data_IF_086183866337
#
_entry.id   IF_086183866337
#
_cell.length_a   1.000
_cell.length_b   1.000
_cell.length_c   1.000
_cell.angle_alpha   90.00
_cell.angle_beta   90.00
_cell.angle_gamma   90.00
#
_symmetry.space_group_name_H-M   'P 1'
#
loop_
_entity.id
_entity.type
_entity.pdbx_description
1 polymer ?
#
# COMPACT_ATOMS: atom_id res chain seq x y z
N UNK A 1 71.55 -5.48 -29.66
CA UNK A 1 71.86 -4.02 -30.28
C UNK A 1 71.52 -3.26 -28.26
N UNK A 2 72.09 -2.36 -28.33
CA UNK A 2 72.74 -1.61 -27.01
C UNK A 2 71.37 -1.49 -26.24
N UNK A 3 71.53 -1.47 -24.73
CA UNK A 3 71.83 -0.63 -23.75
C UNK A 3 71.60 0.34 -23.51
N UNK A 4 71.34 0.60 -22.59
CA UNK A 4 71.36 1.39 -20.94
C UNK A 4 70.58 1.60 -20.46
N UNK A 5 70.40 1.36 -19.09
CA UNK A 5 70.48 1.84 -17.59
C UNK A 5 70.88 3.26 -17.44
N UNK A 6 70.28 3.83 -16.26
CA UNK A 6 70.77 4.26 -14.98
C UNK A 6 69.48 5.26 -14.24
N UNK A 7 69.17 4.65 -13.36
CA UNK A 7 69.96 5.14 -11.63
C UNK A 7 69.68 6.23 -11.44
N UNK A 8 69.27 6.94 -10.15
CA UNK A 8 69.56 7.97 -9.13
C UNK A 8 70.75 8.52 -8.95
N UNK A 9 70.98 9.68 -8.53
CA UNK A 9 69.39 9.96 -6.66
C UNK A 9 69.22 11.32 -6.45
N UNK A 10 68.99 11.37 -5.73
CA UNK A 10 68.45 12.62 -4.70
C UNK A 10 69.32 13.81 -4.58
N UNK A 11 69.46 14.90 -4.38
CA UNK A 11 69.87 16.32 -3.96
C UNK A 11 69.00 16.86 -2.89
N UNK A 12 69.51 16.79 -1.61
CA UNK A 12 69.02 17.46 -0.69
C UNK A 12 69.26 18.84 -0.22
N UNK A 13 68.91 19.80 -0.03
CA UNK A 13 69.08 21.10 0.36
C UNK A 13 68.64 22.17 1.29
N UNK A 14 69.03 22.25 2.36
CA UNK A 14 67.93 22.57 3.01
C UNK A 14 69.01 23.99 3.40
N UNK A 15 68.56 25.09 3.48
CA UNK A 15 69.01 26.45 3.56
C UNK A 15 68.30 27.13 4.45
N UNK A 16 67.54 27.42 5.60
CA UNK A 16 67.05 28.13 6.40
C UNK A 16 67.27 30.01 6.17
N UNK A 17 65.44 30.55 6.61
CA UNK A 17 65.70 31.83 7.52
C UNK A 17 65.37 32.92 6.74
N UNK A 18 64.10 33.55 6.53
CA UNK A 18 63.82 34.48 7.25
C UNK A 18 63.21 35.22 6.18
N UNK A 19 61.91 36.37 6.17
CA UNK A 19 60.94 37.47 5.75
C UNK A 19 60.00 37.19 6.28
N UNK A 20 60.00 38.25 7.17
CA UNK A 20 59.10 38.55 8.31
C UNK A 20 57.69 39.70 7.29
N UNK A 21 57.09 39.43 6.91
CA UNK A 21 55.67 40.47 7.16
C UNK A 21 55.52 41.19 5.70
N UNK A 22 53.74 41.14 5.59
CA UNK A 22 53.06 41.86 5.07
C UNK A 22 52.89 42.11 3.40
N UNK A 23 51.97 41.12 2.89
CA UNK A 23 50.81 41.61 2.50
C UNK A 23 50.35 40.30 1.70
N UNK A 24 49.31 39.59 2.44
CA UNK A 24 47.58 40.14 2.15
C UNK A 24 47.01 39.18 1.43
N UNK A 25 47.29 38.11 1.51
CA UNK A 25 46.11 37.21 0.56
C UNK A 25 45.69 35.88 1.49
N UNK A 26 44.88 36.65 2.87
CA UNK A 26 43.41 35.69 3.44
C UNK A 26 42.29 35.65 2.90
N UNK A 27 43.01 34.22 1.77
CA UNK A 27 42.29 33.37 1.09
C UNK A 27 41.97 31.95 2.44
N UNK A 28 41.52 32.86 3.02
CA UNK A 28 40.53 31.28 4.43
C UNK A 28 39.67 30.50 3.29
N UNK A 29 39.46 29.54 3.84
CA UNK A 29 38.62 28.48 2.68
C UNK A 29 37.15 29.40 2.97
N UNK A 30 36.13 30.04 1.69
CA UNK A 30 35.16 30.43 1.80
C UNK A 30 34.46 29.40 2.10
N UNK A 31 34.08 29.24 3.47
CA UNK A 31 32.64 28.45 3.92
C UNK A 31 31.29 28.90 2.73
N UNK A 32 30.38 28.14 2.39
CA UNK A 32 29.52 28.15 1.47
C UNK A 32 28.61 28.27 2.36
N UNK A 33 27.84 29.49 2.34
CA UNK A 33 26.89 29.86 3.53
C UNK A 33 25.93 28.49 3.06
N UNK A 34 25.81 28.00 2.12
CA UNK A 34 25.03 26.54 2.30
C UNK A 34 25.26 25.78 2.87
N UNK A 35 26.19 25.04 3.20
CA UNK A 35 26.58 24.24 4.27
C UNK A 35 26.78 24.61 5.84
N UNK A 36 26.09 25.20 6.16
CA UNK A 36 26.11 25.79 7.48
C UNK A 36 24.67 25.84 7.96
N UNK A 37 24.86 25.37 9.07
CA UNK A 37 23.25 25.16 9.79
C UNK A 37 22.77 26.08 10.75
N UNK A 38 21.58 26.15 10.57
CA UNK A 38 20.41 27.26 11.38
C UNK A 38 20.00 26.95 12.38
N UNK A 39 19.64 25.59 12.94
CA UNK A 39 19.55 24.83 14.24
C UNK A 39 19.95 23.37 14.14
N UNK A 40 19.29 23.14 15.21
CA UNK A 40 19.25 21.48 15.49
C UNK A 40 17.73 20.88 15.93
N UNK A 41 17.79 19.72 15.46
CA UNK A 41 16.23 19.45 16.43
C UNK A 41 16.98 17.86 16.25
N UNK A 42 16.57 17.51 17.71
CA UNK A 42 17.11 16.42 18.33
C UNK A 42 18.62 15.62 18.14
N UNK A 43 19.46 17.10 17.60
CA UNK A 43 20.82 16.24 17.00
C UNK A 43 20.74 16.37 15.31
N UNK A 44 19.80 16.71 14.58
CA UNK A 44 19.52 16.18 13.74
C UNK A 44 19.77 17.81 13.00
N UNK A 45 20.22 18.23 11.80
CA UNK A 45 20.74 19.82 11.38
C UNK A 45 19.47 19.85 10.53
N UNK A 46 19.04 21.57 11.09
CA UNK A 46 18.25 22.11 10.06
C UNK A 46 19.63 23.56 8.86
N UNK A 47 19.86 22.64 7.87
CA UNK A 47 20.80 23.84 7.55
C UNK A 47 20.12 25.09 6.65
N UNK A 48 20.88 26.20 6.64
CA UNK A 48 20.42 27.68 5.85
C UNK A 48 20.40 26.91 4.43
N UNK A 49 20.85 26.03 3.40
CA UNK A 49 20.24 25.82 2.06
C UNK A 49 18.36 25.79 1.96
N UNK A 50 18.29 24.42 3.33
CA UNK A 50 16.63 24.21 3.40
C UNK A 50 15.96 25.60 4.12
N UNK A 51 16.44 26.36 4.86
CA UNK A 51 15.74 28.02 5.46
C UNK A 51 16.05 28.78 4.40
N UNK A 52 16.85 28.87 3.37
CA UNK A 52 16.75 29.69 1.87
C UNK A 52 15.88 29.22 0.93
N UNK A 53 15.67 27.94 0.67
CA UNK A 53 14.71 27.43 -0.06
C UNK A 53 13.28 27.52 0.40
N UNK A 54 13.20 27.23 1.34
CA UNK A 54 11.73 27.42 2.23
C UNK A 54 11.63 29.21 2.05
N UNK A 55 11.93 29.72 2.97
CA UNK A 55 11.78 31.18 2.80
C UNK A 55 11.53 31.34 1.52
N UNK A 56 12.29 31.18 0.47
CA UNK A 56 11.63 31.30 -1.13
C UNK A 56 10.38 30.87 -1.22
N UNK A 57 10.22 29.50 -1.02
CA UNK A 57 9.28 28.67 -1.64
C UNK A 57 8.05 29.68 -0.86
N UNK A 58 7.78 29.98 0.42
CA UNK A 58 7.20 31.01 1.63
C UNK A 58 7.04 32.33 0.68
N UNK A 59 7.60 32.66 -0.31
CA UNK A 59 8.02 34.30 -0.69
C UNK A 59 7.78 34.88 0.42
N UNK A 60 9.12 34.69 1.51
CA UNK A 60 9.49 35.56 2.43
C UNK A 60 10.29 36.90 1.63
N UNK A 61 9.33 38.07 1.49
CA UNK A 61 9.78 38.97 1.30
C UNK A 61 10.00 40.28 2.26
N UNK A 62 11.17 40.63 2.75
CA UNK A 62 11.22 41.44 3.95
C UNK A 62 10.57 42.83 3.38
N UNK A 63 9.80 42.99 5.10
CA UNK A 63 9.01 44.15 4.82
C UNK A 63 9.84 45.70 4.89
N UNK A 64 10.98 45.41 5.66
CA UNK A 64 11.94 46.93 5.80
C UNK A 64 11.14 46.78 7.45
N UNK A 65 10.26 45.86 8.48
CA UNK A 65 10.24 46.08 9.65
C UNK A 65 10.79 45.13 10.27
N UNK A 66 11.54 45.21 11.27
CA UNK A 66 12.68 44.11 11.62
C UNK A 66 11.93 43.12 12.67
N UNK A 67 10.68 43.27 13.12
CA UNK A 67 9.98 42.69 14.26
C UNK A 67 9.35 41.79 13.25
N UNK A 68 8.51 42.43 12.38
CA UNK A 68 8.07 41.44 11.33
C UNK A 68 8.52 40.50 10.52
N UNK A 69 10.02 40.88 9.62
CA UNK A 69 10.37 40.26 9.12
C UNK A 69 11.48 39.02 10.05
N UNK A 70 11.44 39.12 11.49
CA UNK A 70 11.83 38.12 12.24
C UNK A 70 10.77 36.97 12.76
N UNK A 71 9.78 37.43 12.42
CA UNK A 71 8.53 36.12 13.12
C UNK A 71 8.19 35.71 11.63
N UNK A 72 8.57 36.56 10.23
CA UNK A 72 8.41 35.24 9.31
C UNK A 72 9.43 34.52 9.27
N UNK A 73 10.90 34.71 9.09
CA UNK A 73 12.41 33.54 9.65
C UNK A 73 11.62 32.82 10.72
N UNK A 74 10.66 33.04 11.89
CA UNK A 74 10.56 31.95 12.61
C UNK A 74 9.39 31.44 12.03
N UNK A 75 8.42 31.44 11.32
CA UNK A 75 7.53 30.82 10.62
C UNK A 75 8.33 29.73 9.92
N UNK A 76 9.55 30.11 9.03
CA UNK A 76 10.18 28.82 8.19
C UNK A 76 10.97 28.11 8.95
N UNK A 77 11.39 28.64 10.27
CA UNK A 77 11.88 28.01 11.07
C UNK A 77 11.27 26.84 11.54
N UNK A 78 10.12 27.01 12.01
CA UNK A 78 8.83 26.60 12.56
C UNK A 78 8.12 25.12 11.54
N UNK A 79 8.40 25.38 10.68
CA UNK A 79 8.59 24.50 9.18
C UNK A 79 9.15 23.54 9.18
N UNK A 80 10.24 24.07 8.81
CA UNK A 80 11.33 23.17 8.85
C UNK A 80 11.81 22.61 10.35
N UNK A 81 11.74 22.81 11.23
CA UNK A 81 11.18 21.89 13.07
C UNK A 81 10.63 20.62 12.29
N UNK A 82 9.26 21.25 11.94
CA UNK A 82 7.75 20.01 11.92
C UNK A 82 8.72 18.82 10.86
N UNK A 83 9.42 19.48 9.67
CA UNK A 83 9.56 18.37 8.50
C UNK A 83 11.17 17.81 8.90
N UNK A 84 11.42 18.17 9.72
CA UNK A 84 12.85 17.37 10.17
C UNK A 84 12.05 16.88 11.38
N UNK A 85 11.25 16.60 12.30
CA UNK A 85 10.62 15.69 13.15
C UNK A 85 10.22 14.60 12.52
N UNK A 86 9.12 14.63 11.26
CA UNK A 86 8.75 13.92 10.47
C UNK A 86 9.95 13.13 9.75
N UNK A 87 10.64 13.29 8.72
CA UNK A 87 11.74 12.65 8.72
C UNK A 87 12.32 11.38 9.62
N UNK A 88 12.35 12.13 10.83
CA UNK A 88 13.34 11.77 12.24
C UNK A 88 12.02 10.24 12.35
N UNK A 89 10.78 10.38 12.27
CA UNK A 89 9.86 9.38 12.79
C UNK A 89 9.75 8.74 11.71
N UNK A 90 9.66 9.02 10.37
CA UNK A 90 9.20 8.23 9.20
C UNK A 90 10.99 7.56 8.95
N UNK A 91 12.06 7.67 9.25
CA UNK A 91 13.32 6.74 9.47
C UNK A 91 13.28 5.54 10.42
N UNK A 92 12.41 6.02 11.56
CA UNK A 92 12.14 5.51 12.95
C UNK A 92 11.29 4.19 12.71
N UNK A 93 10.25 4.74 12.01
CA UNK A 93 9.47 3.73 11.38
C UNK A 93 9.78 2.56 10.25
N UNK A 94 10.66 3.00 9.52
CA UNK A 94 10.64 2.38 7.96
C UNK A 94 11.98 1.15 9.07
N UNK A 95 13.25 1.95 9.67
CA UNK A 95 14.05 0.90 10.83
C UNK A 95 13.09 -0.35 11.28
N UNK A 96 12.06 0.16 12.26
CA UNK A 96 10.59 -0.70 12.93
C UNK A 96 10.49 -1.41 12.06
N UNK A 97 9.79 -1.54 10.53
CA UNK A 97 9.49 -2.27 9.55
C UNK A 97 10.55 -3.47 9.11
N UNK A 98 11.49 -2.91 8.88
CA UNK A 98 13.00 -3.71 8.20
C UNK A 98 13.21 -4.77 9.11
N UNK A 99 13.05 -4.36 10.50
CA UNK A 99 13.14 -5.85 12.04
C UNK A 99 11.93 -6.80 12.06
N UNK A 100 10.88 -6.06 11.13
CA UNK A 100 9.73 -6.76 11.30
C UNK A 100 9.44 -8.09 10.74
N UNK A 101 9.19 -9.10 10.98
CA UNK A 101 9.40 -10.46 10.22
C UNK A 101 8.22 -10.43 9.64
N UNK A 102 7.19 -9.89 9.90
CA UNK A 102 5.46 -10.19 9.26
C UNK A 102 6.12 -9.21 7.50
N UNK A 103 5.98 -8.02 8.35
CA UNK A 103 6.56 -7.06 7.18
C UNK A 103 7.67 -7.30 5.96
N UNK A 104 8.76 -7.96 6.67
CA UNK A 104 9.56 -8.87 5.46
C UNK A 104 9.36 -10.31 4.63
N UNK A 105 8.32 -11.21 5.42
CA UNK A 105 7.63 -11.62 4.82
C UNK A 105 6.54 -11.67 4.02
N UNK A 106 6.05 -10.68 4.05
CA UNK A 106 4.87 -9.97 3.15
C UNK A 106 5.59 -9.73 1.68
N UNK A 107 6.97 -8.74 2.08
CA UNK A 107 7.71 -8.05 0.99
C UNK A 107 8.43 -9.54 0.36
N UNK A 108 8.65 -10.24 0.88
CA UNK A 108 9.35 -11.32 0.42
C UNK A 108 8.30 -11.98 -0.77
N UNK A 109 6.90 -12.17 -0.10
CA UNK A 109 6.00 -13.00 -1.13
C UNK A 109 5.43 -11.90 -1.94
N UNK A 110 4.98 -11.43 -1.98
CA UNK A 110 4.79 -10.30 -2.82
C UNK A 110 6.24 -9.65 -4.06
N UNK A 111 7.28 -10.05 -3.74
CA UNK A 111 8.18 -9.98 -5.10
C UNK A 111 8.55 -11.08 -5.53
N UNK A 112 8.36 -12.13 -4.86
CA UNK A 112 8.73 -13.72 -5.40
C UNK A 112 7.11 -13.89 -6.35
N UNK A 113 6.20 -13.53 -5.97
CA UNK A 113 5.16 -13.56 -6.92
C UNK A 113 5.06 -12.61 -8.03
N UNK A 114 5.59 -11.74 -7.83
CA UNK A 114 5.59 -10.33 -9.26
C UNK A 114 6.83 -11.04 -10.00
N UNK A 115 7.88 -11.60 -9.26
CA UNK A 115 9.39 -12.42 -10.46
C UNK A 115 8.99 -13.51 -11.12
N UNK A 116 8.04 -14.41 -10.56
CA UNK A 116 7.08 -15.55 -10.78
C UNK A 116 6.53 -14.51 -12.45
N UNK A 117 5.45 -14.19 -12.25
CA UNK A 117 4.53 -13.66 -13.24
C UNK A 117 5.90 -13.09 -14.65
N UNK A 118 6.52 -12.12 -13.71
CA UNK A 118 7.41 -11.62 -14.84
C UNK A 118 8.12 -12.85 -16.00
N UNK A 119 8.60 -13.89 -14.98
CA UNK A 119 9.33 -14.46 -15.74
C UNK A 119 8.49 -15.82 -16.80
N UNK A 120 7.33 -15.99 -15.91
CA UNK A 120 6.26 -16.67 -17.05
C UNK A 120 5.88 -16.38 -18.15
N UNK A 121 5.15 -14.77 -18.22
CA UNK A 121 5.24 -14.30 -19.13
C UNK A 121 6.44 -14.22 -20.24
N UNK A 122 7.60 -14.00 -19.82
CA UNK A 122 8.36 -14.12 -21.34
C UNK A 122 9.20 -15.31 -21.51
N UNK A 123 9.02 -16.58 -20.20
CA UNK A 123 9.47 -17.52 -20.74
C UNK A 123 8.60 -18.60 -21.41
N UNK A 124 7.14 -18.38 -21.29
CA UNK A 124 6.44 -19.57 -21.25
C UNK A 124 5.27 -18.37 -21.92
N UNK A 125 4.66 -17.27 -22.19
CA UNK A 125 3.41 -16.37 -22.08
C UNK A 125 4.22 -16.85 -23.66
N UNK A 126 5.30 -16.09 -23.60
CA UNK A 126 5.91 -15.69 -25.08
C UNK A 126 6.80 -16.82 -26.16
N UNK A 127 6.76 -18.00 -25.63
CA UNK A 127 7.08 -19.01 -26.39
C UNK A 127 5.65 -19.85 -26.57
N UNK A 128 4.30 -20.14 -25.82
CA UNK A 128 3.67 -20.88 -26.10
C UNK A 128 2.62 -20.27 -27.18
N UNK A 129 2.93 -20.66 -28.54
CA UNK A 129 1.97 -20.39 -29.72
C UNK A 129 0.73 -21.23 -29.49
N UNK A 130 -0.66 -20.47 -29.06
CA UNK A 130 -1.72 -21.26 -29.05
C UNK A 130 -2.15 -20.91 -30.97
N UNK A 131 -2.70 -21.91 -31.12
CA UNK A 131 -2.95 -21.24 -33.14
C UNK A 131 -4.93 -21.29 -32.51
N UNK A 132 -5.40 -20.83 -33.89
CA UNK A 132 -7.05 -20.80 -33.83
C UNK A 132 -7.52 -22.14 -33.69
N UNK A 133 -6.52 -22.85 -34.43
CA UNK A 133 -7.14 -24.26 -34.44
C UNK A 133 -7.15 -25.20 -33.45
N UNK A 134 -6.22 -24.75 -32.53
CA UNK A 134 -5.76 -25.24 -31.13
C UNK A 134 -7.25 -24.67 -30.20
N UNK A 135 -7.63 -23.46 -30.30
CA UNK A 135 -8.76 -22.86 -29.61
C UNK A 135 -10.22 -23.50 -30.03
N UNK A 136 -10.32 -23.64 -31.63
CA UNK A 136 -11.59 -24.43 -32.34
C UNK A 136 -11.91 -25.77 -31.64
N UNK A 137 -10.96 -26.44 -31.57
CA UNK A 137 -10.79 -28.14 -31.40
C UNK A 137 -11.36 -27.75 -29.53
N UNK A 138 -10.53 -27.09 -28.61
CA UNK A 138 -10.44 -27.45 -27.23
C UNK A 138 -12.33 -26.55 -27.10
N UNK A 139 -13.15 -25.65 -27.99
CA UNK A 139 -13.83 -25.05 -27.83
C UNK A 139 -15.07 -26.38 -28.18
N UNK A 140 -14.85 -26.89 -29.15
CA UNK A 140 -15.80 -28.07 -29.78
C UNK A 140 -15.75 -28.87 -28.65
N UNK A 141 -14.47 -29.45 -28.14
CA UNK A 141 -14.29 -31.20 -27.10
C UNK A 141 -15.01 -30.84 -26.23
N UNK A 142 -15.03 -29.51 -26.04
CA UNK A 142 -15.88 -28.69 -24.47
C UNK A 142 -16.92 -28.07 -24.42
N UNK A 143 -17.51 -27.99 -25.36
CA UNK A 143 -18.93 -27.23 -25.75
C UNK A 143 -19.66 -27.71 -24.53
N UNK A 144 -20.53 -28.29 -23.63
CA UNK A 144 -20.89 -28.29 -22.62
C UNK A 144 -20.96 -27.83 -21.51
N UNK A 145 -19.27 -27.11 -21.09
CA UNK A 145 -19.20 -26.21 -20.55
C UNK A 145 -19.44 -24.61 -20.44
N UNK A 146 -19.69 -24.65 -21.79
CA UNK A 146 -20.03 -23.51 -21.98
C UNK A 146 -21.65 -23.15 -22.64
N UNK A 147 -22.51 -24.17 -22.43
CA UNK A 147 -23.66 -23.94 -21.96
C UNK A 147 -24.32 -23.14 -20.91
N UNK A 148 -25.29 -22.64 -20.95
CA UNK A 148 -26.01 -21.99 -20.19
C UNK A 148 -26.64 -23.23 -19.24
N UNK A 149 -26.28 -23.32 -18.23
CA UNK A 149 -27.49 -24.19 -17.45
C UNK A 149 -28.56 -23.68 -17.73
N UNK A 150 -29.65 -24.54 -17.70
CA UNK A 150 -30.94 -24.16 -17.30
C UNK A 150 -31.14 -23.45 -15.84
N UNK A 151 -31.29 -21.60 -15.77
CA UNK A 151 -31.52 -21.52 -14.59
C UNK A 151 -33.48 -21.58 -14.15
N UNK A 152 -33.74 -21.85 -13.20
CA UNK A 152 -34.80 -21.95 -12.82
C UNK A 152 -35.16 -20.43 -11.73
N UNK A 153 -36.11 -19.49 -11.76
CA UNK A 153 -36.09 -18.70 -10.92
C UNK A 153 -37.66 -19.59 -10.12
N UNK A 154 -37.35 -19.70 -9.04
CA UNK A 154 -38.56 -20.31 -7.98
C UNK A 154 -38.62 -19.65 -6.89
N UNK A 155 -40.03 -19.93 -6.56
CA UNK A 155 -40.48 -18.69 -5.14
C UNK A 155 -40.95 -19.82 -4.14
N UNK A 156 -40.71 -20.02 -3.05
CA UNK A 156 -41.29 -20.92 -1.88
C UNK A 156 -42.10 -20.00 -1.17
N UNK A 157 -43.20 -20.89 -0.18
CA UNK A 157 -43.86 -20.32 0.94
C UNK A 157 -43.54 -21.37 2.04
N UNK A 158 -42.95 -20.81 3.31
CA UNK A 158 -42.67 -21.38 4.17
C UNK A 158 -43.57 -21.63 5.52
N UNK A 159 -44.09 -22.82 5.83
CA UNK A 159 -45.09 -22.69 6.94
C UNK A 159 -43.95 -23.39 8.02
N UNK A 160 -43.54 -22.99 9.04
CA UNK A 160 -42.71 -23.40 10.01
C UNK A 160 -44.02 -24.45 11.30
N UNK A 161 -43.54 -25.15 11.82
CA UNK A 161 -44.14 -25.87 13.05
C UNK A 161 -44.12 -25.04 14.72
N UNK A 162 -45.93 -24.37 14.80
CA UNK A 162 -45.71 -23.67 15.82
C UNK A 162 -45.14 -24.69 16.74
N UNK A 163 -43.96 -24.54 17.31
CA UNK A 163 -43.91 -24.73 18.98
C UNK A 163 -42.58 -24.49 19.38
N UNK A 164 -42.62 -23.97 20.66
CA UNK A 164 -41.38 -23.15 21.57
C UNK A 164 -40.11 -24.36 21.70
N UNK A 165 -39.31 -23.64 21.75
CA UNK A 165 -38.06 -24.54 22.01
C UNK A 165 -38.22 -25.63 23.32
N UNK A 166 -38.91 -25.60 24.35
CA UNK A 166 -38.82 -26.55 25.64
C UNK A 166 -39.99 -27.48 24.85
N UNK A 167 -41.11 -27.13 24.29
CA UNK A 167 -41.59 -28.50 23.84
C UNK A 167 -41.10 -29.16 22.66
N UNK A 168 -40.51 -28.63 22.26
CA UNK A 168 -39.58 -28.67 20.87
C UNK A 168 -39.08 -30.30 21.29
N UNK A 169 -38.33 -30.60 22.92
CA UNK A 169 -37.73 -31.47 23.06
C UNK A 169 -38.59 -32.48 23.07
N UNK A 170 -39.82 -32.25 23.02
CA UNK A 170 -41.04 -33.63 23.15
C UNK A 170 -41.22 -34.50 22.27
N UNK A 171 -40.61 -35.13 21.79
CA UNK A 171 -41.14 -35.93 20.09
C UNK A 171 -42.38 -35.77 19.82
N UNK A 172 -43.38 -36.32 20.24
CA UNK A 172 -44.56 -36.46 20.32
C UNK A 172 -45.59 -34.82 20.22
N UNK A 173 -44.81 -33.58 20.91
CA UNK A 173 -45.68 -32.26 21.19
C UNK A 173 -45.22 -31.58 19.27
N UNK A 174 -43.77 -31.95 19.28
CA UNK A 174 -43.45 -31.86 18.15
C UNK A 174 -43.53 -32.69 16.78
N UNK A 175 -43.89 -33.56 16.46
CA UNK A 175 -44.73 -34.51 15.73
C UNK A 175 -45.65 -33.72 15.65
N UNK A 176 -46.31 -33.25 16.45
CA UNK A 176 -48.16 -32.86 16.12
C UNK A 176 -48.37 -31.50 15.78
N UNK A 177 -46.82 -30.78 16.24
CA UNK A 177 -46.74 -29.19 15.63
C UNK A 177 -46.43 -29.55 13.72
N UNK A 178 -45.67 -29.98 13.73
CA UNK A 178 -45.87 -30.54 12.17
C UNK A 178 -46.64 -30.84 11.64
N UNK A 179 -47.33 -31.76 11.97
CA UNK A 179 -48.92 -32.21 11.17
C UNK A 179 -49.56 -31.34 11.17
N UNK A 180 -49.88 -30.38 12.58
CA UNK A 180 -50.43 -28.68 12.31
C UNK A 180 -50.03 -28.49 11.06
N UNK A 181 -48.61 -27.87 10.89
CA UNK A 181 -47.54 -27.32 9.76
C UNK A 181 -48.21 -27.65 8.09
N UNK A 182 -47.71 -29.03 8.31
CA UNK A 182 -47.89 -29.93 6.92
C UNK A 182 -49.99 -29.85 6.50
N UNK A 183 -50.61 -30.37 7.79
CA UNK A 183 -51.87 -30.05 7.34
C UNK A 183 -51.79 -28.56 6.67
N UNK A 184 -51.53 -27.36 7.27
CA UNK A 184 -51.68 -25.76 6.63
C UNK A 184 -50.89 -25.77 5.21
N UNK A 185 -50.20 -26.31 4.92
CA UNK A 185 -49.19 -26.41 3.86
C UNK A 185 -50.19 -27.25 2.85
N UNK A 186 -50.34 -28.05 2.42
CA UNK A 186 -51.62 -28.88 2.14
C UNK A 186 -52.63 -28.22 1.65
N UNK A 187 -53.08 -27.25 2.33
CA UNK A 187 -54.25 -26.60 2.16
C UNK A 187 -54.00 -25.34 1.33
N UNK A 188 -52.55 -24.64 1.81
CA UNK A 188 -52.48 -23.93 0.66
C UNK A 188 -52.13 -24.55 -0.40
N UNK A 189 -51.46 -25.06 -0.76
CA UNK A 189 -51.16 -26.07 -2.20
C UNK A 189 -51.91 -26.59 -2.87
N UNK A 190 -53.52 -26.78 -1.94
CA UNK A 190 -54.73 -27.07 -2.83
C UNK A 190 -55.35 -25.91 -3.44
N UNK A 191 -55.85 -24.63 -2.54
CA UNK A 191 -56.10 -22.95 -2.94
C UNK A 191 -55.06 -23.19 -4.10
N UNK A 192 -53.72 -23.40 -4.38
CA UNK A 192 -53.08 -22.79 -5.62
C UNK A 192 -53.13 -23.95 -6.96
N UNK A 193 -53.30 -25.15 -6.26
CA UNK A 193 -54.01 -25.69 -7.43
C UNK A 193 -55.63 -25.21 -8.15
N UNK A 194 -55.92 -24.74 -7.35
CA UNK A 194 -57.37 -24.37 -7.81
C UNK A 194 -57.44 -22.83 -8.38
N UNK A 195 -56.50 -22.47 -8.65
CA UNK A 195 -55.99 -21.43 -9.06
C UNK A 195 -55.72 -20.05 -8.21
N UNK A 196 -55.53 -20.11 -6.76
CA UNK A 196 -54.91 -18.87 -5.96
C UNK A 196 -54.32 -18.47 -6.76
N UNK A 197 -54.10 -17.05 -6.12
CA UNK A 197 -52.45 -15.99 -6.30
C UNK A 197 -51.67 -16.63 -5.92
N UNK A 198 -50.27 -16.77 -6.02
CA UNK A 198 -49.04 -17.21 -5.37
C UNK A 198 -48.32 -16.04 -4.69
N UNK A 199 -48.55 -14.83 -5.18
CA UNK A 199 -47.78 -13.90 -4.68
C UNK A 199 -48.99 -13.61 -3.18
N UNK A 200 -49.76 -12.99 -3.60
CA UNK A 200 -50.77 -12.93 -2.15
C UNK A 200 -50.42 -14.12 -1.20
N UNK A 201 -50.39 -14.94 -1.36
CA UNK A 201 -50.63 -16.24 -0.54
C UNK A 201 -49.17 -16.44 0.20
N UNK A 202 -48.31 -15.80 -0.78
CA UNK A 202 -47.30 -16.26 0.16
C UNK A 202 -46.90 -15.24 1.08
N UNK A 203 -47.12 -13.72 0.52
CA UNK A 203 -47.47 -12.39 1.36
C UNK A 203 -48.31 -12.59 2.73
N UNK A 204 -49.22 -13.40 2.85
CA UNK A 204 -50.03 -13.90 3.64
C UNK A 204 -50.19 -14.59 5.04
N UNK A 205 -49.49 -15.72 4.18
CA UNK A 205 -49.06 -17.25 4.56
C UNK A 205 -47.79 -18.11 4.86
N UNK A 206 -46.84 -17.14 4.43
CA UNK A 206 -45.39 -17.57 4.22
C UNK A 206 -44.65 -16.87 5.71
N UNK A 207 -43.74 -17.26 6.15
CA UNK A 207 -43.18 -16.78 7.46
C UNK A 207 -41.83 -17.00 7.01
N UNK A 208 -41.04 -17.02 5.56
CA UNK A 208 -40.31 -16.86 5.12
C UNK A 208 -39.77 -14.98 5.11
#
# INVERSE_FOLDING_TARGET
MLSTKLSIPMILALCFVGFLLLEGCSWGPMVKKDTENVAYVNGWPISYASFDSTAKAKRLQSTGDAEKDTEKKREVVEILIGEVLIEQETKRTESALEGDPEFSKELEEKLSTKALRLLYDDEVGARAKVTDEDIEKYYNENKEIYKLRETIAASHILIRPQIDSVDAKDPRKLRKAEQKAKKKALAILKELKEGADFVELAKSQSQD
#
